data_IF_654140833937
#
_entry.id   IF_654140833937
#
_cell.length_a   1.000
_cell.length_b   1.000
_cell.length_c   1.000
_cell.angle_alpha   90.00
_cell.angle_beta   90.00
_cell.angle_gamma   90.00
#
_symmetry.space_group_name_H-M   'P 1'
#
loop_
_entity.id
_entity.type
_entity.pdbx_description
1 polymer ?
#
# COMPACT_ATOMS: atom_id res chain seq x y z
N UNK A 1 48.19 -19.06 19.76
CA UNK A 1 47.07 -19.19 19.77
C UNK A 1 45.83 -20.49 19.75
N UNK A 2 45.50 -20.46 21.04
CA UNK A 2 44.91 -21.95 20.71
C UNK A 2 43.99 -22.41 19.72
N UNK A 3 43.83 -23.90 19.37
CA UNK A 3 43.59 -23.64 17.91
C UNK A 3 42.05 -23.48 18.58
N UNK A 4 41.01 -23.61 19.79
CA UNK A 4 40.21 -23.22 20.00
C UNK A 4 39.05 -21.67 19.45
N UNK A 5 40.32 -20.86 20.26
CA UNK A 5 40.35 -19.48 19.83
C UNK A 5 40.29 -18.95 18.60
N UNK A 6 41.07 -19.94 17.78
CA UNK A 6 40.57 -19.56 16.39
C UNK A 6 39.52 -20.08 15.98
N UNK A 7 39.08 -21.07 15.96
CA UNK A 7 37.86 -21.06 15.98
C UNK A 7 36.74 -20.22 15.92
N UNK A 8 36.48 -20.00 17.08
CA UNK A 8 35.83 -18.92 17.92
C UNK A 8 35.81 -17.39 17.37
N UNK A 9 37.11 -17.07 17.19
CA UNK A 9 37.76 -15.72 16.18
C UNK A 9 37.11 -15.36 14.95
N UNK A 10 36.64 -16.49 14.07
CA UNK A 10 36.09 -16.63 12.72
C UNK A 10 35.13 -16.87 13.03
N UNK A 11 34.42 -17.60 13.57
CA UNK A 11 32.96 -18.17 13.55
C UNK A 11 32.16 -16.45 14.06
N UNK A 12 33.25 -15.50 15.22
CA UNK A 12 32.34 -14.08 15.61
C UNK A 12 32.60 -13.59 14.35
N UNK A 13 33.91 -13.66 13.69
CA UNK A 13 34.14 -12.60 12.04
C UNK A 13 33.02 -12.74 10.94
N UNK A 14 32.41 -14.14 11.07
CA UNK A 14 31.17 -14.35 9.91
C UNK A 14 29.82 -14.15 10.44
N UNK A 15 29.88 -14.03 12.04
CA UNK A 15 28.26 -13.73 12.03
C UNK A 15 28.58 -12.13 12.40
N UNK A 16 29.34 -11.30 12.12
CA UNK A 16 29.92 -9.71 12.28
C UNK A 16 29.04 -9.37 10.68
N UNK A 17 29.79 -10.00 9.69
CA UNK A 17 29.71 -9.97 8.65
C UNK A 17 28.23 -10.55 7.96
N UNK A 18 27.83 -11.49 8.50
CA UNK A 18 26.13 -11.55 8.33
C UNK A 18 25.46 -10.60 8.67
N UNK A 19 25.57 -9.93 9.85
CA UNK A 19 24.97 -8.90 10.52
C UNK A 19 24.65 -7.65 9.56
N UNK A 20 26.17 -7.33 8.79
CA UNK A 20 26.31 -6.04 8.01
C UNK A 20 25.48 -6.05 6.78
N UNK A 21 24.89 -7.02 5.89
CA UNK A 21 24.50 -7.14 4.98
C UNK A 21 22.62 -6.92 5.14
N UNK A 22 22.03 -6.53 5.94
CA UNK A 22 20.28 -6.13 6.62
C UNK A 22 20.40 -5.02 5.92
N UNK A 23 20.21 -4.65 4.50
CA UNK A 23 19.78 -3.41 3.82
C UNK A 23 18.57 -3.36 4.38
N UNK A 24 18.07 -2.45 5.02
CA UNK A 24 16.60 -1.67 4.93
C UNK A 24 15.94 -1.85 3.41
N UNK A 25 14.86 -2.50 3.56
CA UNK A 25 13.99 -2.52 2.06
C UNK A 25 13.37 -1.17 2.77
N UNK A 26 13.53 -0.69 1.79
CA UNK A 26 13.32 1.45 1.99
C UNK A 26 12.03 1.26 0.77
N UNK A 27 11.19 0.45 1.18
CA UNK A 27 10.03 1.41 0.12
C UNK A 27 9.88 2.35 -0.71
N UNK A 28 10.37 2.23 -2.05
CA UNK A 28 10.34 3.27 -2.71
C UNK A 28 9.62 4.06 -3.18
N UNK A 29 9.20 5.15 -3.21
CA UNK A 29 8.36 6.65 -3.89
C UNK A 29 8.99 6.30 -5.43
N UNK A 30 8.12 5.57 -6.00
CA UNK A 30 8.54 5.76 -7.77
C UNK A 30 7.98 6.40 -8.55
N UNK A 31 8.69 7.34 -9.04
CA UNK A 31 8.24 8.68 -9.89
C UNK A 31 8.73 7.88 -11.46
N UNK A 32 7.68 7.88 -12.60
CA UNK A 32 7.38 7.53 -13.81
C UNK A 32 6.83 8.78 -14.62
N UNK A 33 7.43 9.16 -15.48
CA UNK A 33 7.00 9.78 -16.90
C UNK A 33 6.35 9.24 -18.06
N UNK A 34 4.77 9.12 -18.00
CA UNK A 34 4.07 8.30 -18.70
C UNK A 34 4.07 8.91 -19.95
N UNK A 35 4.47 10.18 -19.97
CA UNK A 35 4.13 10.60 -21.57
C UNK A 35 4.90 12.12 -21.28
N UNK A 36 5.41 12.95 -22.20
CA UNK A 36 5.25 14.14 -22.27
C UNK A 36 4.28 15.25 -21.41
N UNK A 37 4.62 15.58 -19.85
CA UNK A 37 3.94 16.26 -18.93
C UNK A 37 2.57 15.17 -18.26
N UNK A 38 2.84 14.42 -18.46
CA UNK A 38 2.02 13.49 -17.40
C UNK A 38 2.89 12.98 -16.73
N UNK A 39 3.59 12.83 -15.26
CA UNK A 39 4.14 11.60 -13.94
C UNK A 39 2.90 11.61 -13.14
N UNK A 40 3.19 9.67 -12.73
CA UNK A 40 2.31 9.51 -11.91
C UNK A 40 3.94 9.27 -11.02
N UNK A 41 3.70 9.21 -9.58
CA UNK A 41 4.14 9.21 -8.26
C UNK A 41 3.38 7.90 -7.76
N UNK A 42 3.91 7.09 -7.17
CA UNK A 42 3.09 6.06 -6.67
C UNK A 42 4.46 5.01 -5.50
N UNK A 43 3.15 4.81 -5.02
CA UNK A 43 4.04 3.96 -3.91
C UNK A 43 3.27 2.34 -3.95
N UNK A 44 3.90 1.08 -4.36
CA UNK A 44 3.39 0.09 -4.06
C UNK A 44 3.75 -1.26 -2.60
N UNK A 45 2.93 -1.61 -2.33
CA UNK A 45 2.76 -2.71 -1.06
C UNK A 45 2.81 -3.38 -1.08
N UNK A 46 3.25 -4.75 -0.73
CA UNK A 46 2.40 -6.01 -0.25
C UNK A 46 1.68 -6.23 1.17
N UNK A 47 0.72 -6.30 1.44
CA UNK A 47 0.09 -6.14 2.86
C UNK A 47 -0.93 -7.81 2.84
N UNK A 48 -0.96 -8.06 4.19
CA UNK A 48 -1.32 -9.18 4.02
C UNK A 48 -2.53 -9.06 5.18
N UNK A 49 -3.84 -9.41 4.99
CA UNK A 49 -4.78 -9.29 5.60
C UNK A 49 -4.82 -10.05 7.25
N UNK A 50 -6.09 -10.26 7.86
CA UNK A 50 -6.25 -10.94 9.01
C UNK A 50 -6.45 -12.29 9.19
N UNK A 51 -6.43 -13.04 7.63
CA UNK A 51 -6.59 -14.06 7.61
C UNK A 51 -5.15 -15.09 6.60
N UNK A 52 -4.73 -13.56 6.39
CA UNK A 52 -3.12 -14.41 5.60
C UNK A 52 -3.09 -14.25 4.34
N UNK A 53 -4.25 -13.67 3.47
CA UNK A 53 -4.29 -13.03 2.51
C UNK A 53 -3.43 -12.16 1.64
N UNK A 54 -2.19 -12.49 0.86
CA UNK A 54 -1.77 -11.26 0.34
C UNK A 54 -2.27 -10.44 -0.55
N UNK A 55 -2.25 -9.10 -0.26
CA UNK A 55 -2.90 -7.52 -1.23
C UNK A 55 -1.66 -6.79 -1.32
N UNK A 56 -1.91 -6.53 -3.35
CA UNK A 56 -1.01 -5.49 -3.76
C UNK A 56 -2.01 -4.29 -3.41
N UNK A 57 -1.27 -3.34 -2.35
CA UNK A 57 -1.70 -1.96 -2.50
C UNK A 57 -0.50 -0.80 -3.13
N UNK A 58 -1.19 -0.25 -4.29
CA UNK A 58 -0.86 0.89 -4.91
C UNK A 58 -1.57 2.07 -5.04
N UNK A 59 -0.68 2.90 -4.13
CA UNK A 59 -1.58 4.55 -3.51
C UNK A 59 -0.91 4.94 -4.67
N UNK A 60 -1.38 5.83 -5.86
CA UNK A 60 -0.76 6.82 -6.81
C UNK A 60 -1.63 8.17 -6.83
N UNK A 61 -0.39 9.52 -7.18
CA UNK A 61 -0.67 10.48 -7.59
C UNK A 61 -0.55 10.28 -8.81
N UNK A 62 -1.79 11.16 -9.85
CA UNK A 62 -0.89 11.20 -11.65
C UNK A 62 -1.56 12.71 -11.93
N UNK A 63 0.05 13.32 -11.91
CA UNK A 63 -0.38 14.89 -12.35
C UNK A 63 -0.14 14.93 -13.78
N UNK A 64 -1.14 15.61 -14.44
CA UNK A 64 -1.33 16.01 -16.07
C UNK A 64 -1.18 17.62 -16.10
N UNK A 65 -0.06 18.20 -16.83
CA UNK A 65 -0.21 19.47 -17.22
C UNK A 65 -1.55 20.08 -17.92
N UNK A 66 -1.77 21.23 -17.20
CA UNK A 66 -2.88 22.01 -17.41
C UNK A 66 -4.60 20.97 -16.85
N UNK A 67 -4.01 20.26 -16.11
CA UNK A 67 -5.40 19.62 -15.46
C UNK A 67 -5.01 19.28 -14.01
N UNK A 68 -6.23 19.05 -13.40
CA UNK A 68 -6.29 18.48 -11.76
C UNK A 68 -5.21 17.93 -11.83
N UNK A 69 -4.24 16.78 -10.51
CA UNK A 69 -3.84 16.03 -10.49
C UNK A 69 -4.85 14.84 -9.60
N UNK A 70 -5.05 13.35 -9.99
CA UNK A 70 -5.90 12.47 -9.36
C UNK A 70 -4.95 11.72 -8.80
N UNK A 71 -5.32 11.06 -7.56
CA UNK A 71 -4.56 10.48 -6.32
C UNK A 71 -6.30 9.54 -6.39
N UNK A 72 -5.09 7.93 -6.30
CA UNK A 72 -5.92 7.07 -6.31
C UNK A 72 -5.67 5.88 -5.24
N UNK A 73 -5.99 4.88 -4.80
CA UNK A 73 -5.67 3.59 -3.97
C UNK A 73 -5.84 2.43 -5.10
N UNK A 74 -5.14 1.20 -5.82
CA UNK A 74 -5.78 0.32 -6.31
C UNK A 74 -4.86 -0.78 -5.05
N UNK A 75 -6.25 -1.69 -5.10
CA UNK A 75 -6.14 -3.12 -4.74
C UNK A 75 -6.29 -4.18 -5.44
N UNK A 76 -5.39 -5.07 -5.06
CA UNK A 76 -5.00 -6.50 -6.32
C UNK A 76 -5.38 -7.17 -5.53
N UNK A 77 -6.17 -8.38 -5.24
CA UNK A 77 -6.29 -9.55 -4.70
C UNK A 77 -5.45 -10.76 -5.48
N UNK A 78 -5.60 -11.83 -4.76
CA UNK A 78 -5.62 -12.94 -5.42
C UNK A 78 -6.41 -13.61 -6.55
N UNK A 79 -6.00 -13.82 -8.15
CA UNK A 79 -7.37 -14.40 -8.92
C UNK A 79 -7.55 -15.79 -8.38
N UNK A 80 -9.21 -15.26 -8.76
CA UNK A 80 -10.06 -16.46 -8.43
C UNK A 80 -10.49 -16.59 -7.02
N UNK A 81 -9.86 -16.14 -6.06
CA UNK A 81 -9.87 -16.14 -4.62
C UNK A 81 -10.62 -14.76 -4.26
N UNK A 82 -10.79 -13.88 -4.82
CA UNK A 82 -11.42 -12.50 -4.04
C UNK A 82 -11.69 -12.05 -5.85
N UNK A 83 -13.25 -11.77 -5.15
CA UNK A 83 -13.87 -10.56 -6.53
C UNK A 83 -14.66 -9.43 -5.72
N UNK A 84 -14.02 -8.34 -6.16
CA UNK A 84 -14.69 -6.66 -5.63
C UNK A 84 -16.06 -6.90 -5.63
N UNK A 85 -17.19 -6.30 -5.28
CA UNK A 85 -18.62 -6.25 -5.44
C UNK A 85 -18.37 -4.51 -6.19
N UNK A 86 -18.75 -3.86 -7.41
CA UNK A 86 -19.27 -3.02 -8.06
C UNK A 86 -20.72 -2.71 -8.33
N UNK A 87 -21.01 -1.38 -7.98
CA UNK A 87 -20.19 -0.73 -7.60
C UNK A 87 -20.25 -0.54 -6.01
N UNK A 88 -19.17 -0.17 -5.14
CA UNK A 88 -19.18 -0.24 -4.03
C UNK A 88 -18.22 0.59 -3.73
N UNK A 89 -18.48 1.45 -2.63
CA UNK A 89 -17.55 2.52 -1.59
C UNK A 89 -16.92 1.86 -0.82
N UNK A 90 -15.26 2.20 -1.04
CA UNK A 90 -14.32 1.58 0.28
C UNK A 90 -14.56 2.39 1.70
N UNK A 91 -14.98 1.82 2.79
CA UNK A 91 -14.86 2.25 3.89
C UNK A 91 -13.67 2.45 4.83
N UNK A 92 -12.93 3.62 5.19
CA UNK A 92 -11.51 3.58 5.52
C UNK A 92 -12.07 3.89 7.45
N UNK A 93 -11.59 3.21 8.35
CA UNK A 93 -10.89 3.72 9.83
C UNK A 93 -9.99 4.08 10.23
N UNK A 94 -10.11 4.98 10.37
CA UNK A 94 -9.15 6.12 10.28
C UNK A 94 -8.59 6.11 12.07
N UNK A 95 -9.75 6.13 13.15
CA UNK A 95 -9.58 5.82 13.96
C UNK A 95 -10.87 5.34 14.60
N UNK A 96 -11.57 5.02 16.09
CA UNK A 96 -12.79 4.48 16.38
C UNK A 96 -13.91 5.88 16.50
N UNK A 97 -14.75 5.72 15.72
CA UNK A 97 -15.83 6.69 15.36
C UNK A 97 -15.77 7.89 13.96
N UNK A 98 -14.55 7.38 13.62
CA UNK A 98 -14.11 8.12 12.08
C UNK A 98 -13.78 7.41 10.83
N UNK A 99 -14.84 6.79 10.21
CA UNK A 99 -15.28 6.23 9.25
C UNK A 99 -14.86 7.49 7.76
N UNK A 100 -14.54 7.62 6.33
CA UNK A 100 -14.17 8.16 5.58
C UNK A 100 -14.81 6.74 4.39
N UNK A 101 -15.22 7.39 3.52
CA UNK A 101 -15.79 6.76 2.04
C UNK A 101 -14.67 7.23 0.67
N UNK A 102 -14.10 6.33 0.27
CA UNK A 102 -13.66 6.25 -1.28
C UNK A 102 -14.61 5.83 -2.11
N UNK A 103 -14.66 6.77 -3.24
CA UNK A 103 -15.72 6.45 -4.38
C UNK A 103 -15.29 5.25 -5.40
N UNK A 104 -15.80 4.15 -5.85
CA UNK A 104 -15.30 3.27 -6.62
C UNK A 104 -15.13 3.86 -7.94
N UNK A 105 -14.20 4.07 -8.63
CA UNK A 105 -13.48 4.24 -9.97
C UNK A 105 -13.76 3.26 -10.90
N UNK A 106 -14.06 1.90 -10.51
CA UNK A 106 -14.55 0.80 -11.26
C UNK A 106 -16.05 0.74 -11.14
N UNK A 107 -16.73 1.40 -10.68
CA UNK A 107 -18.02 1.30 -11.00
C UNK A 107 -18.74 0.93 -11.65
N UNK A 108 -18.96 1.01 -12.95
CA UNK A 108 -19.08 0.47 -14.44
C UNK A 108 -18.00 -0.62 -14.75
N UNK A 109 -17.15 -0.59 -15.21
CA UNK A 109 -16.27 -2.08 -15.10
C UNK A 109 -15.17 -2.02 -14.83
N UNK A 110 -14.84 -2.95 -13.90
CA UNK A 110 -13.51 -3.26 -13.52
C UNK A 110 -12.50 -3.79 -14.61
N UNK A 111 -10.91 -4.10 -14.48
CA UNK A 111 -9.80 -4.43 -15.12
C UNK A 111 -10.56 -6.43 -15.32
N UNK A 112 -10.00 -6.82 -13.53
CA UNK A 112 -10.79 -7.80 -13.66
C UNK A 112 -11.16 -8.04 -11.95
N UNK A 113 -11.74 -9.06 -12.17
CA UNK A 113 -12.78 -9.26 -10.62
C UNK A 113 -12.06 -9.27 -9.34
N UNK A 114 -10.62 -9.43 -9.08
CA UNK A 114 -9.91 -9.47 -8.12
C UNK A 114 -9.14 -7.93 -8.45
N UNK A 115 -9.74 -6.83 -8.76
CA UNK A 115 -9.07 -5.68 -8.39
C UNK A 115 -9.95 -4.03 -8.31
N UNK A 116 -9.69 -3.67 -7.07
CA UNK A 116 -10.56 -2.33 -6.91
C UNK A 116 -9.67 -1.43 -7.14
N UNK A 117 -10.47 0.29 -7.71
CA UNK A 117 -10.24 1.56 -7.83
C UNK A 117 -10.73 2.16 -6.93
N UNK A 118 -10.34 2.82 -6.20
CA UNK A 118 -10.84 4.02 -4.91
C UNK A 118 -10.26 5.33 -5.40
N UNK A 119 -11.41 6.23 -5.49
CA UNK A 119 -10.77 7.94 -5.41
C UNK A 119 -10.37 8.62 -4.04
N UNK A 120 -9.29 8.83 -4.11
CA UNK A 120 -8.74 9.18 -2.38
C UNK A 120 -8.55 10.91 -2.64
N UNK A 121 -9.07 11.56 -3.56
CA UNK A 121 -8.62 13.04 -3.93
C UNK A 121 -9.55 13.92 -2.23
N UNK A 122 -10.35 13.25 -2.42
CA UNK A 122 -11.12 13.63 -0.87
C UNK A 122 -10.61 13.62 0.26
N UNK A 123 -10.22 12.54 0.36
CA UNK A 123 -9.65 11.67 1.46
C UNK A 123 -8.04 12.46 1.98
N UNK A 124 -7.30 12.98 0.47
CA UNK A 124 -5.99 13.58 0.86
C UNK A 124 -6.50 14.74 1.30
N UNK A 125 -7.44 15.33 1.14
CA UNK A 125 -7.76 17.04 1.63
C UNK A 125 -8.46 16.71 2.94
N UNK A 126 -8.62 15.70 3.60
CA UNK A 126 -8.83 15.91 4.96
C UNK A 126 -7.84 15.08 6.10
N UNK A 127 -6.50 14.61 5.29
CA UNK A 127 -5.65 13.95 5.85
C UNK A 127 -5.37 14.47 7.04
N UNK A 128 -5.52 14.10 8.40
CA UNK A 128 -4.96 14.10 9.72
C UNK A 128 -4.29 13.61 10.49
N UNK A 129 -3.84 12.18 9.83
CA UNK A 129 -3.80 10.76 11.20
C UNK A 129 -2.50 10.60 10.84
N UNK A 130 -2.11 10.04 12.22
CA UNK A 130 -0.82 9.94 12.82
C UNK A 130 -0.68 8.31 12.69
N UNK A 131 -1.80 7.84 12.58
CA UNK A 131 -1.79 5.93 13.56
C UNK A 131 -2.26 5.26 11.52
N UNK A 132 -2.52 3.97 11.77
CA UNK A 132 -2.70 3.21 10.96
C UNK A 132 -4.07 3.44 10.56
N UNK A 133 -4.67 2.99 9.50
CA UNK A 133 -5.81 2.97 9.46
C UNK A 133 -6.21 1.65 8.82
N UNK A 134 -7.43 0.96 8.95
CA UNK A 134 -8.52 -0.46 8.47
C UNK A 134 -9.48 -0.13 7.28
N UNK A 135 -8.88 -0.76 6.45
CA UNK A 135 -9.38 -0.55 5.24
C UNK A 135 -10.81 -1.52 5.12
N UNK A 136 -11.72 -1.90 5.24
CA UNK A 136 -13.41 -2.76 4.80
C UNK A 136 -13.27 -2.60 3.35
N UNK A 137 -12.41 -3.87 3.00
CA UNK A 137 -12.68 -4.10 1.53
C UNK A 137 -14.32 -4.90 1.14
N UNK A 138 -15.01 -3.94 -0.22
CA UNK A 138 -16.22 -4.32 -0.34
C UNK A 138 -15.98 -5.80 -1.70
N UNK A 139 -16.12 -6.65 -1.03
CA UNK A 139 -15.37 -7.82 -1.77
C UNK A 139 -16.70 -9.09 -1.66
N UNK A 140 -17.10 -9.96 -2.50
CA UNK A 140 -17.59 -11.14 -2.07
C UNK A 140 -17.26 -12.02 -1.34
N UNK A 141 -18.54 -12.82 -0.22
CA UNK A 141 -17.83 -13.38 0.76
C UNK A 141 -18.99 -13.04 1.88
N UNK A 142 -18.89 -13.86 2.82
CA UNK A 142 -19.70 -14.16 4.42
C UNK A 142 -19.43 -12.82 5.18
N UNK A 143 -17.31 -13.01 4.87
CA UNK A 143 -16.95 -12.77 6.38
C UNK A 143 -16.92 -11.03 5.65
N UNK A 144 -16.86 -10.08 7.16
CA UNK A 144 -16.09 -9.17 6.68
C UNK A 144 -14.60 -9.01 6.65
N UNK A 145 -13.91 -8.33 5.36
CA UNK A 145 -12.32 -8.67 5.18
C UNK A 145 -12.19 -7.29 5.30
N UNK A 146 -11.39 -6.62 6.74
CA UNK A 146 -10.57 -5.60 6.71
C UNK A 146 -9.06 -6.10 6.36
N UNK A 147 -8.34 -4.75 6.06
CA UNK A 147 -6.93 -5.02 5.68
C UNK A 147 -6.31 -3.61 6.09
N UNK A 148 -5.14 -3.87 6.99
CA UNK A 148 -4.33 -2.99 7.85
C UNK A 148 -3.34 -2.34 7.25
N UNK A 149 -3.70 -0.79 7.34
CA UNK A 149 -2.01 0.18 6.26
C UNK A 149 -1.71 0.46 7.43
N UNK A 150 0.00 0.42 7.61
CA UNK A 150 0.93 0.12 8.82
C UNK A 150 0.89 2.20 8.34
N UNK A 151 1.27 2.54 9.45
CA UNK A 151 1.44 3.65 9.58
C UNK A 151 2.84 4.33 9.14
N UNK A 152 3.91 3.66 8.38
CA UNK A 152 4.70 4.22 7.54
C UNK A 152 4.50 4.21 6.37
N UNK A 153 3.71 3.07 5.88
CA UNK A 153 2.69 3.21 4.28
C UNK A 153 2.08 4.58 4.28
N UNK A 154 1.20 4.72 5.29
CA UNK A 154 0.53 6.45 5.34
C UNK A 154 1.40 7.19 4.87
N UNK A 155 2.86 7.19 5.47
CA UNK A 155 3.59 8.41 5.95
C UNK A 155 4.19 8.82 4.18
N UNK A 156 4.76 7.33 3.74
CA UNK A 156 4.91 6.91 2.44
C UNK A 156 3.91 7.91 1.27
N UNK A 157 2.50 7.64 1.61
CA UNK A 157 1.52 8.33 0.81
C UNK A 157 0.99 9.79 0.73
N UNK A 158 1.32 10.08 2.54
CA UNK A 158 1.64 11.71 2.69
C UNK A 158 2.95 12.71 1.77
N UNK A 159 4.07 11.75 1.14
CA UNK A 159 4.78 11.87 0.99
C UNK A 159 4.35 12.20 -0.59
N UNK A 160 3.68 11.36 -1.44
CA UNK A 160 3.68 11.29 -2.43
C UNK A 160 2.32 12.68 -2.85
N UNK A 161 1.58 12.70 -1.87
CA UNK A 161 0.37 13.76 -1.84
C UNK A 161 1.30 15.32 -2.05
N UNK A 162 2.16 14.98 -1.29
CA UNK A 162 2.95 16.35 -0.86
C UNK A 162 3.68 17.26 -2.13
N UNK A 163 4.08 16.28 -3.18
CA UNK A 163 5.05 16.07 -3.95
C UNK A 163 3.44 17.02 -5.54
#
# INVERSE_FOLDING_TARGET
MNPKNRLIVLLLVDLVFFLGLITPATAAIRQIEEAPGQILSQSRQTLEDKAGNAWQVVFFKQTKTKQPSTINLRLVGFPGAIAFIHPKDLAINIRPGMTLMAADVFAEKSPAPNVGQYDFNKIAAQWQSNSFWELELPVTGEEKLELRIPYFVIQEWQSIIAN
#
